data_IF_273597516998
#
_entry.id   IF_273597516998
#
_cell.length_a   1.000
_cell.length_b   1.000
_cell.length_c   1.000
_cell.angle_alpha   90.00
_cell.angle_beta   90.00
_cell.angle_gamma   90.00
#
_symmetry.space_group_name_H-M   'P 1'
#
loop_
_entity.id
_entity.type
_entity.pdbx_description
1 polymer ?
#
# COMPACT_ATOMS: atom_id res chain seq x y z
N UNK A 1 -27.08 14.20 53.53
CA UNK A 1 -26.20 14.48 52.23
C UNK A 1 -24.90 14.28 51.93
N UNK A 2 -24.57 12.98 51.77
CA UNK A 2 -23.42 12.23 51.48
C UNK A 2 -23.14 12.10 49.88
N UNK A 3 -21.20 12.30 49.38
CA UNK A 3 -21.31 12.05 47.99
C UNK A 3 -20.71 10.80 47.75
N UNK A 4 -21.04 10.16 46.61
CA UNK A 4 -20.57 9.12 46.59
C UNK A 4 -19.54 8.79 45.36
N UNK A 5 -18.12 8.27 45.71
CA UNK A 5 -16.84 8.28 44.99
C UNK A 5 -17.10 7.02 44.13
N UNK A 6 -17.36 7.91 43.08
CA UNK A 6 -17.27 6.44 41.30
C UNK A 6 -15.75 6.09 40.92
N UNK A 7 -15.61 4.87 41.74
CA UNK A 7 -14.22 4.28 41.49
C UNK A 7 -14.68 3.75 40.19
N UNK A 8 -14.04 4.22 38.97
CA UNK A 8 -13.51 3.73 37.59
C UNK A 8 -12.52 2.58 37.52
N UNK A 9 -12.78 1.67 37.62
CA UNK A 9 -11.73 0.26 37.62
C UNK A 9 -11.96 -0.11 36.14
N UNK A 10 -10.68 0.35 34.91
CA UNK A 10 -10.07 -0.49 34.03
C UNK A 10 -10.16 -1.57 33.89
N UNK A 11 -10.56 -2.42 33.03
CA UNK A 11 -10.20 -3.74 33.07
C UNK A 11 -8.81 -4.49 32.68
N UNK A 12 -7.91 -4.71 33.27
CA UNK A 12 -7.17 -5.22 33.14
C UNK A 12 -6.98 -6.31 31.92
N UNK A 13 -7.57 -6.30 30.67
CA UNK A 13 -7.17 -7.83 30.17
C UNK A 13 -6.25 -8.27 30.25
N UNK A 14 -5.78 -9.41 31.03
CA UNK A 14 -4.74 -10.97 31.23
C UNK A 14 -3.96 -11.00 29.82
N UNK A 15 -2.85 -11.03 29.75
CA UNK A 15 -1.97 -11.56 28.96
C UNK A 15 -1.69 -13.23 29.01
N UNK A 16 -3.17 -13.83 28.11
CA UNK A 16 -2.80 -15.10 28.10
C UNK A 16 -1.90 -15.44 26.93
N UNK A 17 -0.48 -16.02 27.79
CA UNK A 17 0.39 -16.59 27.02
C UNK A 17 0.07 -17.36 25.87
N UNK A 18 0.56 -17.45 24.88
CA UNK A 18 0.18 -18.46 23.65
C UNK A 18 1.63 -18.61 23.00
N UNK A 19 2.13 -19.09 23.58
CA UNK A 19 3.73 -19.36 22.71
C UNK A 19 3.25 -20.82 22.05
N UNK A 20 3.19 -20.76 20.66
CA UNK A 20 3.06 -21.72 19.95
C UNK A 20 2.65 -20.70 18.14
N UNK A 21 3.74 -21.71 17.36
CA UNK A 21 3.75 -21.27 16.16
C UNK A 21 4.26 -20.17 15.50
N UNK A 22 5.99 -19.47 15.39
CA UNK A 22 6.91 -18.83 14.56
C UNK A 22 6.59 -19.58 13.30
N UNK A 23 6.24 -19.57 12.59
CA UNK A 23 6.08 -19.25 10.71
C UNK A 23 6.12 -17.93 10.68
N UNK A 24 7.30 -17.32 10.20
CA UNK A 24 7.41 -18.04 8.81
C UNK A 24 9.03 -16.85 8.08
N UNK A 25 10.16 -17.25 8.74
CA UNK A 25 11.39 -17.12 7.85
C UNK A 25 11.41 -17.39 6.47
N UNK A 26 10.62 -18.35 6.01
CA UNK A 26 9.66 -18.34 4.68
C UNK A 26 9.35 -17.66 3.45
N UNK A 27 8.77 -16.67 4.15
CA UNK A 27 8.16 -15.37 3.56
C UNK A 27 8.42 -14.18 2.93
N UNK A 28 9.86 -14.10 3.20
CA UNK A 28 10.30 -12.94 2.66
C UNK A 28 11.29 -13.16 0.91
N UNK A 29 11.92 -14.19 1.10
CA UNK A 29 12.66 -14.26 0.14
C UNK A 29 11.67 -14.42 -1.28
N UNK A 30 10.51 -15.09 -1.02
CA UNK A 30 9.42 -15.11 -2.23
C UNK A 30 8.31 -14.21 -2.03
N UNK A 31 7.97 -13.07 -0.93
CA UNK A 31 7.77 -11.57 -1.55
C UNK A 31 8.37 -10.58 -2.34
N UNK A 32 10.04 -11.04 -1.55
CA UNK A 32 10.74 -10.20 -2.41
C UNK A 32 11.16 -9.84 -3.31
N UNK A 33 10.73 -11.52 -4.08
CA UNK A 33 11.05 -11.65 -5.71
C UNK A 33 9.72 -11.12 -6.73
N UNK A 34 8.31 -11.29 -5.98
CA UNK A 34 7.12 -11.17 -5.98
C UNK A 34 6.96 -9.65 -6.13
N UNK A 35 7.86 -9.45 -5.20
CA UNK A 35 7.69 -7.20 -5.04
C UNK A 35 7.87 -6.78 -5.98
N UNK A 36 9.81 -7.51 -6.65
CA UNK A 36 10.67 -6.88 -7.89
C UNK A 36 9.83 -7.10 -9.00
N UNK A 37 9.18 -8.08 -8.82
CA UNK A 37 8.75 -8.81 -10.87
C UNK A 37 7.18 -8.00 -10.71
N UNK A 38 6.70 -7.50 -9.85
CA UNK A 38 5.74 -6.28 -9.71
C UNK A 38 6.23 -5.06 -10.17
N UNK A 39 7.14 -4.29 -9.82
CA UNK A 39 8.37 -3.46 -9.60
C UNK A 39 8.67 -3.87 -11.27
N UNK A 40 9.20 -4.42 -11.80
CA UNK A 40 9.37 -4.71 -13.49
C UNK A 40 8.14 -4.14 -13.90
N UNK A 41 6.76 -4.90 -13.61
CA UNK A 41 5.54 -5.01 -14.60
C UNK A 41 5.46 -3.21 -14.82
N UNK A 42 4.82 -2.65 -13.57
CA UNK A 42 4.48 -1.22 -13.32
C UNK A 42 5.38 -0.89 -14.25
N UNK A 43 6.61 -0.66 -14.16
CA UNK A 43 7.78 -0.01 -15.15
C UNK A 43 7.67 0.13 -16.94
N UNK A 44 7.19 -1.46 -17.01
CA UNK A 44 6.60 -1.90 -18.52
C UNK A 44 5.29 -0.87 -18.80
N UNK A 45 4.16 -1.12 -17.95
CA UNK A 45 2.80 -0.79 -18.29
C UNK A 45 3.21 0.74 -18.60
N UNK A 46 3.84 1.33 -17.43
CA UNK A 46 4.15 2.93 -17.41
C UNK A 46 4.93 3.13 -18.93
N UNK A 47 5.81 2.31 -19.58
CA UNK A 47 6.55 2.81 -21.04
C UNK A 47 5.21 2.42 -21.92
N UNK A 48 4.43 1.72 -21.79
CA UNK A 48 3.32 1.44 -22.62
C UNK A 48 2.23 2.16 -22.64
N UNK A 49 1.70 2.86 -21.59
CA UNK A 49 1.10 3.84 -21.41
C UNK A 49 1.94 5.28 -22.42
N UNK A 50 2.78 5.44 -21.74
CA UNK A 50 3.82 6.83 -22.42
C UNK A 50 3.37 6.50 -24.35
N UNK A 51 3.75 5.14 -24.80
CA UNK A 51 3.24 5.01 -26.25
C UNK A 51 2.28 4.68 -26.80
N UNK A 52 0.96 4.54 -26.02
CA UNK A 52 -0.41 4.63 -25.98
C UNK A 52 -1.01 6.08 -26.60
N UNK A 53 -0.60 6.72 -25.23
CA UNK A 53 -0.59 8.48 -25.11
C UNK A 53 -0.23 9.35 -26.31
N UNK A 54 1.49 8.93 -26.65
CA UNK A 54 2.03 9.53 -27.66
C UNK A 54 1.19 9.09 -28.83
N UNK A 55 0.57 8.20 -29.58
CA UNK A 55 -0.37 7.31 -30.38
C UNK A 55 -1.42 8.24 -30.76
N UNK A 56 -2.31 8.40 -29.35
CA UNK A 56 -3.10 9.30 -28.91
C UNK A 56 -3.26 10.89 -29.90
N UNK A 57 -1.45 11.66 -29.16
CA UNK A 57 -1.38 12.94 -29.96
C UNK A 57 -1.34 12.70 -31.52
N UNK A 58 -1.02 11.55 -31.42
CA UNK A 58 -0.75 11.69 -33.19
C UNK A 58 -1.69 11.23 -34.20
N UNK A 59 -2.52 11.56 -33.80
CA UNK A 59 -4.22 11.14 -34.63
C UNK A 59 -4.37 12.56 -34.61
N UNK A 60 -5.39 12.57 -36.24
CA UNK A 60 -5.90 13.45 -36.33
C UNK A 60 -7.37 13.33 -36.75
N UNK A 61 -8.14 14.51 -36.41
CA UNK A 61 -8.36 15.39 -35.22
C UNK A 61 -7.78 14.65 -34.05
N UNK A 62 -6.92 15.68 -33.21
CA UNK A 62 -6.69 15.23 -31.88
C UNK A 62 -7.71 15.41 -30.95
N UNK A 63 -8.75 16.16 -30.90
CA UNK A 63 -9.66 16.32 -30.15
C UNK A 63 -10.78 15.31 -30.14
N UNK A 64 -10.52 14.29 -31.15
CA UNK A 64 -11.22 13.02 -31.09
C UNK A 64 -11.02 11.92 -29.81
N UNK A 65 -9.56 12.30 -29.49
CA UNK A 65 -8.77 11.37 -28.52
C UNK A 65 -8.44 12.28 -27.10
N UNK A 66 -9.04 12.81 -26.75
CA UNK A 66 -8.93 14.05 -25.81
C UNK A 66 -9.14 13.55 -24.32
N UNK A 67 -10.06 12.77 -24.50
CA UNK A 67 -10.38 12.24 -23.36
C UNK A 67 -9.75 10.87 -23.04
N UNK A 68 -9.40 9.89 -23.67
CA UNK A 68 -8.25 9.07 -23.87
C UNK A 68 -7.00 9.37 -23.27
N UNK A 69 -6.93 10.29 -23.48
CA UNK A 69 -5.45 11.20 -23.66
C UNK A 69 -5.42 11.67 -21.87
N UNK A 70 -6.37 12.33 -21.51
CA UNK A 70 -6.53 12.65 -20.17
C UNK A 70 -6.39 10.88 -19.18
N UNK A 71 -7.91 9.86 -19.71
CA UNK A 71 -7.59 8.83 -19.03
C UNK A 71 -5.95 8.49 -19.02
N UNK A 72 -5.53 8.21 -20.20
CA UNK A 72 -4.22 7.67 -19.90
C UNK A 72 -2.98 8.17 -18.73
N UNK A 73 -3.19 9.39 -18.72
CA UNK A 73 -2.62 10.71 -17.46
C UNK A 73 -2.80 9.87 -16.36
N UNK A 74 -4.21 10.01 -16.02
CA UNK A 74 -4.92 9.10 -14.57
C UNK A 74 -4.07 8.19 -14.66
N UNK A 75 -4.26 7.15 -15.54
CA UNK A 75 -3.41 5.92 -15.61
C UNK A 75 -2.05 5.95 -14.57
N UNK A 76 -1.38 6.75 -15.25
CA UNK A 76 0.10 6.61 -15.59
C UNK A 76 0.39 7.24 -13.54
N UNK A 77 -0.74 8.32 -13.68
CA UNK A 77 -0.59 8.61 -11.79
C UNK A 77 -0.77 7.47 -10.70
N UNK A 78 -2.05 6.93 -11.01
CA UNK A 78 -2.15 5.52 -10.51
C UNK A 78 -0.85 4.65 -10.11
N UNK A 79 -0.62 4.52 -11.60
CA UNK A 79 0.70 3.41 -11.62
C UNK A 79 1.63 3.87 -11.03
N UNK A 80 2.19 5.15 -10.95
CA UNK A 80 3.47 5.45 -10.02
C UNK A 80 3.13 5.88 -8.74
N UNK A 81 1.90 5.87 -8.38
CA UNK A 81 1.56 5.73 -7.00
C UNK A 81 1.71 4.29 -6.27
N UNK A 82 1.57 3.27 -7.09
CA UNK A 82 1.51 1.65 -6.58
C UNK A 82 3.22 1.81 -6.34
N UNK A 83 3.66 1.91 -7.64
CA UNK A 83 5.39 2.24 -7.62
C UNK A 83 6.00 2.47 -6.69
N UNK A 84 5.74 3.73 -6.47
CA UNK A 84 6.06 4.44 -4.97
C UNK A 84 5.95 3.28 -3.91
N UNK A 85 4.82 3.47 -3.14
CA UNK A 85 4.12 2.38 -2.74
C UNK A 85 4.43 0.74 -2.35
N UNK A 86 5.00 0.25 -3.33
CA UNK A 86 5.86 -0.72 -3.18
C UNK A 86 7.41 -0.35 -3.24
N UNK A 87 8.10 0.92 -3.54
CA UNK A 87 9.22 1.30 -3.28
C UNK A 87 9.65 1.56 -1.70
N UNK A 88 8.57 2.21 -1.21
CA UNK A 88 8.36 2.29 0.48
C UNK A 88 8.23 0.67 0.97
N UNK A 89 7.54 -0.11 0.22
CA UNK A 89 7.42 -1.10 1.23
C UNK A 89 9.23 -2.15 0.92
N UNK A 90 9.67 -1.83 0.05
CA UNK A 90 11.82 -2.45 -0.20
C UNK A 90 12.25 -1.65 0.45
N UNK A 91 12.45 -0.81 1.07
CA UNK A 91 12.98 0.46 2.06
C UNK A 91 12.66 0.00 3.52
N UNK A 92 11.22 -0.64 3.75
CA UNK A 92 10.98 -1.16 5.13
C UNK A 92 11.93 -2.32 5.38
N UNK A 93 12.57 -1.86 6.52
CA UNK A 93 13.02 -3.01 8.02
C UNK A 93 12.68 -3.78 7.88
N UNK A 94 13.07 -5.13 8.67
CA UNK A 94 12.40 -6.12 9.17
C UNK A 94 11.45 -5.80 10.53
N UNK A 95 11.92 -4.69 11.34
CA UNK A 95 11.36 -4.33 12.93
C UNK A 95 10.05 -3.66 12.68
N UNK A 96 9.61 -3.19 11.34
CA UNK A 96 9.00 -2.22 11.04
C UNK A 96 7.91 -3.23 9.99
N UNK A 97 8.59 -4.38 9.61
CA UNK A 97 7.24 -4.38 8.80
C UNK A 97 6.73 -6.11 10.09
N UNK A 98 7.83 -6.47 10.88
CA UNK A 98 7.34 -7.35 11.85
C UNK A 98 6.11 -7.35 12.64
N UNK A 99 6.05 -6.10 12.50
CA UNK A 99 4.70 -5.40 13.50
C UNK A 99 3.44 -6.12 13.02
N UNK A 100 3.47 -6.39 11.56
CA UNK A 100 2.35 -6.44 11.17
C UNK A 100 1.55 -7.90 11.51
N UNK A 101 -0.08 -7.99 11.46
CA UNK A 101 -0.93 -9.26 11.87
C UNK A 101 -0.94 -9.90 10.61
N UNK A 102 -0.86 -11.26 10.89
CA UNK A 102 -1.23 -11.88 10.03
C UNK A 102 -2.63 -11.81 9.22
N UNK A 103 -3.54 -11.20 9.53
CA UNK A 103 -4.87 -10.73 8.13
C UNK A 103 -4.74 -9.13 7.38
N UNK A 104 -3.17 -8.60 8.20
CA UNK A 104 -2.79 -7.79 7.21
C UNK A 104 -2.05 -8.08 6.10
N UNK A 105 -1.15 -9.35 6.68
CA UNK A 105 -0.02 -9.84 5.48
C UNK A 105 -0.62 -10.70 4.68
N UNK A 106 -1.78 -11.53 4.95
CA UNK A 106 -2.54 -12.08 4.00
C UNK A 106 -3.29 -11.07 2.46
N UNK A 107 -4.08 -9.95 3.34
CA UNK A 107 -4.54 -8.74 2.38
C UNK A 107 -3.35 -8.39 1.70
N UNK A 108 -2.36 -8.27 1.94
CA UNK A 108 -1.37 -7.42 1.11
C UNK A 108 -0.55 -8.28 0.56
N UNK A 109 -0.24 -9.71 0.52
CA UNK A 109 -0.19 -10.37 -0.28
C UNK A 109 -0.78 -10.75 -1.55
N UNK A 110 -2.26 -10.99 -1.42
CA UNK A 110 -3.68 -11.07 -2.29
C UNK A 110 -3.46 -9.94 -2.76
N UNK A 111 -2.91 -8.63 -2.47
CA UNK A 111 -2.85 -7.54 -3.25
C UNK A 111 -1.36 -7.63 -4.52
N UNK A 112 -0.87 -7.92 -3.78
CA UNK A 112 0.48 -8.13 -4.68
C UNK A 112 0.21 -9.27 -5.73
N UNK A 113 -0.44 -10.25 -5.39
CA UNK A 113 -0.48 -11.10 -6.57
C UNK A 113 -1.94 -10.61 -7.42
N UNK A 114 -2.39 -9.71 -7.13
CA UNK A 114 -3.72 -9.28 -7.41
C UNK A 114 -2.75 -7.75 -8.25
N UNK A 115 -1.38 -8.04 -8.66
CA UNK A 115 -0.64 -7.28 -9.84
C UNK A 115 0.26 -8.53 -10.47
N UNK A 116 0.82 -9.60 -9.95
CA UNK A 116 1.50 -10.38 -10.47
C UNK A 116 0.73 -11.24 -11.84
N UNK A 117 -0.57 -11.36 -11.88
CA UNK A 117 -1.75 -12.11 -11.73
C UNK A 117 -2.22 -11.46 -13.47
N UNK A 118 -1.65 -9.93 -13.41
CA UNK A 118 -1.64 -9.27 -14.79
C UNK A 118 0.07 -8.92 -15.02
N UNK A 119 0.71 -9.74 -15.32
CA UNK A 119 2.27 -10.02 -15.79
C UNK A 119 2.48 -11.58 -16.51
N UNK A 120 1.92 -12.17 -16.36
CA UNK A 120 2.11 -13.82 -17.15
C UNK A 120 1.47 -13.51 -18.53
N UNK A 121 2.56 -13.48 -19.98
CA UNK A 121 1.41 -14.65 -21.11
C UNK A 121 1.60 -15.56 -20.88
N UNK A 122 0.90 -16.48 -20.32
CA UNK A 122 0.58 -17.88 -20.37
C UNK A 122 -0.83 -18.53 -20.36
N UNK A 123 -1.48 -17.35 -21.44
CA UNK A 123 -2.74 -18.52 -21.93
C UNK A 123 -3.32 -17.53 -23.11
N UNK A 124 -2.41 -17.68 -24.04
CA UNK A 124 -2.17 -17.73 -25.97
C UNK A 124 -3.07 -18.81 -25.98
N UNK A 125 -3.49 -20.02 -25.45
CA UNK A 125 -4.24 -21.16 -25.21
C UNK A 125 -5.71 -21.05 -25.03
N UNK A 126 -6.17 -20.65 -24.52
CA UNK A 126 -7.59 -21.07 -23.89
C UNK A 126 -8.37 -20.17 -24.93
N UNK A 127 -8.85 -20.20 -25.82
CA UNK A 127 -10.16 -19.37 -26.57
C UNK A 127 -11.23 -19.41 -25.75
N UNK A 128 -11.84 -18.71 -25.37
CA UNK A 128 -13.35 -18.34 -25.60
C UNK A 128 -14.08 -19.01 -24.00
N UNK A 129 -14.94 -18.48 -23.18
CA UNK A 129 -15.96 -18.73 -22.54
C UNK A 129 -15.90 -19.15 -21.11
N UNK A 130 -15.25 -17.89 -20.46
CA UNK A 130 -16.11 -17.34 -19.06
C UNK A 130 -15.67 -16.62 -18.61
N UNK A 131 -17.42 -16.03 -18.44
CA UNK A 131 -17.82 -14.89 -17.39
C UNK A 131 -17.69 -14.85 -16.50
N UNK A 132 -16.32 -15.04 -15.25
CA UNK A 132 -16.39 -15.06 -14.23
C UNK A 132 -15.62 -13.62 -13.99
N UNK A 133 -16.50 -12.53 -13.23
CA UNK A 133 -15.71 -11.27 -12.73
C UNK A 133 -14.08 -11.26 -11.99
N UNK A 134 -13.48 -10.69 -12.28
CA UNK A 134 -12.49 -10.43 -11.38
C UNK A 134 -11.01 -10.30 -11.75
N UNK A 135 -10.26 -9.18 -12.25
CA UNK A 135 -8.58 -8.92 -12.11
C UNK A 135 -8.20 -9.48 -13.44
N UNK A 136 -7.46 -8.45 -14.26
CA UNK A 136 -7.10 -8.81 -15.49
C UNK A 136 -6.74 -7.59 -16.00
N UNK A 137 -6.17 -6.62 -15.42
CA UNK A 137 -6.22 -5.04 -16.14
C UNK A 137 -4.77 -4.61 -16.58
N UNK A 138 -4.00 -4.72 -16.21
CA UNK A 138 -2.38 -4.27 -16.64
C UNK A 138 -2.22 -5.18 -17.66
N UNK A 139 -2.16 -6.26 -18.07
CA UNK A 139 -2.12 -7.03 -18.83
C UNK A 139 -2.98 -6.84 -20.55
N UNK A 140 -4.54 -6.73 -19.85
CA UNK A 140 -5.32 -6.07 -21.09
C UNK A 140 -5.07 -4.60 -21.61
N UNK A 141 -4.46 -3.56 -20.67
CA UNK A 141 -4.12 -2.30 -20.79
C UNK A 141 -3.04 -2.15 -21.65
N UNK A 142 -2.16 -3.72 -21.84
CA UNK A 142 -1.17 -3.36 -22.65
C UNK A 142 -1.55 -4.39 -23.84
N UNK A 143 -2.52 -4.84 -23.85
CA UNK A 143 -3.33 -5.55 -25.40
C UNK A 143 -4.15 -4.57 -26.06
N UNK A 144 -4.33 -3.56 -25.31
CA UNK A 144 -4.81 -2.50 -25.94
C UNK A 144 -3.74 -1.95 -27.08
N UNK A 145 -2.44 -2.05 -26.85
CA UNK A 145 -1.30 -1.31 -27.61
C UNK A 145 -1.23 -1.78 -28.86
N UNK A 146 -1.62 -3.33 -29.20
CA UNK A 146 -1.41 -3.87 -30.24
C UNK A 146 -2.59 -3.44 -31.29
N UNK A 147 -3.98 -3.45 -30.91
CA UNK A 147 -4.98 -3.15 -30.82
C UNK A 147 -5.33 -1.82 -31.59
N UNK A 148 -4.81 -0.71 -31.32
CA UNK A 148 -4.79 0.50 -31.61
C UNK A 148 -3.57 0.69 -32.55
N UNK A 149 -1.93 0.35 -32.33
CA UNK A 149 -1.19 0.53 -33.53
C UNK A 149 -1.22 -0.31 -35.14
N UNK A 150 -2.36 -0.83 -35.09
CA UNK A 150 -2.38 -2.21 -36.36
C UNK A 150 -3.30 -1.58 -37.28
N UNK A 151 -4.66 -0.65 -36.86
CA UNK A 151 -5.59 -0.07 -37.38
C UNK A 151 -5.58 1.22 -37.72
N UNK A 152 -6.40 1.76 -38.28
CA UNK A 152 -7.29 2.89 -38.46
C UNK A 152 -8.77 2.55 -37.83
N UNK A 153 -8.92 3.36 -36.64
CA UNK A 153 -9.75 3.10 -35.22
C UNK A 153 -10.96 3.28 -35.75
N UNK A 154 -11.87 2.34 -36.50
CA UNK A 154 -13.25 2.63 -36.52
C UNK A 154 -13.93 3.18 -34.94
N UNK A 155 -14.73 4.63 -35.40
CA UNK A 155 -15.79 5.26 -34.25
C UNK A 155 -15.71 4.35 -32.99
N UNK A 156 -16.28 3.38 -33.72
CA UNK A 156 -16.79 2.14 -32.83
C UNK A 156 -15.93 1.49 -32.12
N UNK A 157 -14.91 1.21 -32.45
CA UNK A 157 -13.42 0.87 -31.69
C UNK A 157 -12.91 2.10 -30.79
N UNK A 158 -12.69 3.40 -31.12
CA UNK A 158 -12.54 4.42 -30.11
C UNK A 158 -13.56 4.68 -28.85
N UNK A 159 -14.40 4.57 -29.03
CA UNK A 159 -15.52 4.27 -27.71
C UNK A 159 -15.02 3.34 -26.85
N UNK A 160 -14.84 1.85 -27.19
CA UNK A 160 -14.47 0.80 -26.81
C UNK A 160 -13.15 0.92 -26.14
N UNK A 161 -12.24 1.70 -26.88
CA UNK A 161 -10.65 1.73 -26.08
C UNK A 161 -11.16 2.27 -24.99
N UNK A 162 -11.50 3.63 -25.29
CA UNK A 162 -11.76 4.46 -23.98
C UNK A 162 -12.42 4.18 -22.62
N UNK A 163 -13.51 3.30 -23.07
CA UNK A 163 -14.53 2.41 -21.54
C UNK A 163 -13.28 1.69 -21.41
N UNK A 164 -12.51 0.73 -21.90
CA UNK A 164 -11.43 -0.12 -21.21
C UNK A 164 -10.90 0.72 -20.69
N UNK A 165 -9.76 2.13 -21.13
CA UNK A 165 -9.16 2.77 -20.53
C UNK A 165 -9.91 2.94 -18.76
N UNK A 166 -10.98 3.65 -18.95
CA UNK A 166 -11.72 4.19 -18.28
C UNK A 166 -11.89 3.28 -16.71
N UNK A 167 -12.30 1.99 -17.08
CA UNK A 167 -12.21 0.86 -16.77
C UNK A 167 -10.76 0.57 -16.18
N UNK A 168 -9.91 0.43 -16.32
CA UNK A 168 -8.39 0.11 -16.32
C UNK A 168 -7.86 1.46 -14.99
N UNK A 169 -8.30 2.56 -15.33
CA UNK A 169 -8.06 3.59 -14.65
C UNK A 169 -8.94 3.28 -13.21
N UNK A 170 -10.16 3.09 -13.02
CA UNK A 170 -11.19 2.73 -11.65
C UNK A 170 -10.33 1.88 -11.01
N UNK A 171 -9.73 0.75 -11.39
CA UNK A 171 -9.57 -0.40 -11.23
C UNK A 171 -7.64 0.29 -10.37
N UNK A 172 -7.10 0.64 -11.20
CA UNK A 172 -5.88 1.28 -10.71
C UNK A 172 -5.86 1.80 -9.42
N UNK A 173 -6.97 3.24 -9.81
CA UNK A 173 -7.04 3.99 -8.60
C UNK A 173 -7.70 3.44 -6.98
N UNK A 174 -8.50 2.52 -7.21
CA UNK A 174 -8.83 1.53 -5.97
C UNK A 174 -7.39 0.89 -5.53
N UNK A 175 -6.83 0.19 -6.22
CA UNK A 175 -5.35 -0.48 -5.98
C UNK A 175 -4.24 0.15 -5.06
N UNK A 176 -4.12 1.67 -5.86
CA UNK A 176 -3.16 2.61 -5.47
C UNK A 176 -3.64 3.21 -4.01
N UNK A 177 -4.80 3.20 -3.74
CA UNK A 177 -5.43 3.47 -2.14
C UNK A 177 -5.39 2.50 -1.83
N UNK A 178 -5.65 1.33 -2.31
CA UNK A 178 -5.40 0.08 -1.01
C UNK A 178 -4.03 0.04 -0.12
N UNK A 179 -2.64 0.14 -1.81
CA UNK A 179 -1.53 -0.08 -1.04
C UNK A 179 -0.74 1.00 -0.08
N UNK A 180 -1.22 1.88 -0.73
CA UNK A 180 -1.18 3.36 0.41
C UNK A 180 -1.84 3.29 1.77
N UNK A 181 -2.88 2.79 2.04
CA UNK A 181 -3.41 2.59 3.19
C UNK A 181 -2.96 1.59 4.14
N UNK A 182 -2.65 0.62 3.13
CA UNK A 182 -2.46 -0.52 3.85
C UNK A 182 -0.71 -0.44 4.54
N UNK A 183 0.28 0.09 3.96
CA UNK A 183 1.58 0.84 4.35
C UNK A 183 1.36 1.85 5.56
N UNK A 184 0.51 2.84 5.24
CA UNK A 184 0.17 3.58 6.17
C UNK A 184 -0.35 2.92 7.67
N UNK A 185 -1.59 2.16 7.68
CA UNK A 185 -1.51 1.29 8.41
C UNK A 185 -0.23 0.28 9.40
N UNK A 186 0.24 -0.02 8.63
CA UNK A 186 1.31 -0.61 8.84
C UNK A 186 2.41 0.51 9.97
N UNK A 187 3.01 1.57 9.23
CA UNK A 187 3.49 2.81 9.95
C UNK A 187 2.69 3.21 10.88
N UNK A 188 1.48 3.37 10.93
CA UNK A 188 1.16 3.75 12.48
C UNK A 188 1.08 2.53 13.22
N UNK A 189 1.21 1.20 13.06
CA UNK A 189 1.28 0.18 13.93
C UNK A 189 2.45 0.22 14.67
N UNK A 190 3.73 -0.04 13.59
CA UNK A 190 4.93 0.64 14.37
C UNK A 190 5.42 1.54 15.12
N UNK A 191 5.43 2.60 15.07
CA UNK A 191 4.99 4.16 15.62
C UNK A 191 4.80 3.34 17.28
N UNK A 192 3.01 2.83 17.19
CA UNK A 192 2.28 2.47 18.25
C UNK A 192 2.97 1.88 19.11
N UNK A 193 3.73 0.65 18.53
CA UNK A 193 5.23 -0.49 18.77
C UNK A 193 5.81 0.07 19.54
N UNK A 194 6.48 1.16 19.02
CA UNK A 194 7.58 2.18 19.76
C UNK A 194 7.27 2.45 20.95
N UNK A 195 5.90 3.46 20.47
CA UNK A 195 5.63 4.22 22.03
C UNK A 195 5.31 3.48 22.90
N UNK A 196 4.33 2.16 22.64
CA UNK A 196 4.68 1.24 24.04
C UNK A 196 6.35 0.24 24.84
N UNK A 197 6.82 0.34 23.72
CA UNK A 197 7.91 0.03 24.27
C UNK A 197 8.79 0.92 25.05
N UNK A 198 9.05 1.85 24.53
CA UNK A 198 9.24 3.82 25.10
C UNK A 198 8.80 3.54 26.60
N UNK A 199 7.87 2.93 26.70
CA UNK A 199 6.35 3.18 27.84
C UNK A 199 7.13 2.35 28.42
N UNK A 200 7.33 1.07 28.97
CA UNK A 200 7.44 0.21 29.22
C UNK A 200 9.21 0.10 30.10
N UNK A 201 9.94 0.57 28.77
CA UNK A 201 11.39 0.97 29.63
C UNK A 201 11.66 1.87 30.46
N UNK A 202 10.78 3.15 30.37
CA UNK A 202 10.45 4.29 31.20
C UNK A 202 10.05 3.70 32.64
N UNK A 203 9.12 2.62 32.79
CA UNK A 203 8.58 2.01 34.23
C UNK A 203 9.84 1.37 34.81
N UNK A 204 10.42 0.46 33.62
CA UNK A 204 11.30 -1.08 34.34
C UNK A 204 12.56 -0.01 34.85
N UNK A 205 13.18 1.54 33.94
CA UNK A 205 14.09 2.34 34.59
C UNK A 205 13.54 2.98 36.33
N UNK A 206 12.19 3.56 35.75
CA UNK A 206 11.63 3.78 37.30
C UNK A 206 11.38 3.28 38.23
N UNK A 207 10.98 1.90 38.56
CA UNK A 207 11.60 0.28 38.89
C UNK A 207 12.58 0.18 39.58
N UNK A 208 13.76 0.11 38.53
CA UNK A 208 15.19 -0.53 39.25
C UNK A 208 15.82 0.96 39.08
N UNK A 209 15.67 2.03 40.23
CA UNK A 209 15.92 3.15 40.61
C UNK A 209 17.07 2.44 41.61
N UNK A 210 18.64 2.17 40.65
CA UNK A 210 19.98 2.34 42.05
C UNK A 210 21.03 2.92 40.87
N UNK A 211 21.63 3.92 41.42
CA UNK A 211 22.37 4.54 41.06
C UNK A 211 22.10 5.89 39.97
N UNK A 212 23.35 6.48 40.22
CA UNK A 212 23.81 8.09 39.84
C UNK A 212 22.53 8.94 39.37
N UNK A 213 22.53 9.92 40.43
CA UNK A 213 21.23 10.86 39.97
C UNK A 213 21.41 11.43 38.90
N UNK A 214 22.33 12.63 38.53
CA UNK A 214 22.53 13.23 37.40
C UNK A 214 22.47 12.32 35.83
N UNK A 215 23.28 11.84 35.86
CA UNK A 215 23.30 10.80 34.92
C UNK A 215 22.03 9.76 34.43
N UNK A 216 21.03 9.17 35.61
CA UNK A 216 19.78 9.27 35.57
C UNK A 216 19.01 10.21 34.84
N UNK A 217 18.57 11.53 35.15
CA UNK A 217 18.16 12.69 35.08
C UNK A 217 18.01 13.17 33.66
N UNK A 218 19.78 12.61 32.52
CA UNK A 218 19.75 12.96 31.25
C UNK A 218 19.45 12.03 31.03
N UNK A 219 18.78 10.69 30.96
CA UNK A 219 18.59 9.80 30.09
C UNK A 219 17.04 9.54 30.39
N UNK A 220 16.30 10.08 31.22
CA UNK A 220 14.94 10.76 31.42
C UNK A 220 14.55 11.57 30.74
N UNK A 221 15.33 12.81 30.60
CA UNK A 221 14.58 13.88 29.78
C UNK A 221 15.02 13.71 28.45
N UNK A 222 16.16 12.46 27.94
CA UNK A 222 16.30 12.01 26.60
C UNK A 222 14.85 11.13 26.01
N UNK A 223 14.79 10.46 27.25
CA UNK A 223 13.65 9.42 26.79
C UNK A 223 12.10 10.09 26.87
N UNK A 224 12.18 11.14 27.35
CA UNK A 224 10.99 11.79 27.46
C UNK A 224 10.97 12.43 26.20
N UNK A 225 12.11 13.30 25.62
CA UNK A 225 11.90 13.71 24.18
C UNK A 225 11.45 12.53 23.52
N UNK A 226 11.96 11.56 23.19
CA UNK A 226 12.21 10.09 22.74
C UNK A 226 10.31 10.21 22.38
N UNK A 227 9.94 10.18 23.44
CA UNK A 227 8.17 9.89 23.36
C UNK A 227 7.37 10.77 23.00
N UNK A 228 8.04 12.02 23.45
CA UNK A 228 6.54 12.99 22.55
C UNK A 228 7.52 13.22 21.42
N UNK A 229 8.00 13.00 20.83
CA UNK A 229 8.51 12.99 19.23
C UNK A 229 7.74 11.64 18.86
N UNK A 230 7.64 10.48 19.20
CA UNK A 230 7.14 9.23 18.77
C UNK A 230 5.46 9.75 18.91
N UNK A 231 4.93 10.32 19.89
CA UNK A 231 3.36 11.12 20.12
C UNK A 231 3.06 12.41 18.65
N UNK A 232 4.14 12.86 18.38
CA UNK A 232 3.44 13.80 17.58
C UNK A 232 3.50 13.31 16.62
N UNK A 233 4.11 12.03 16.20
CA UNK A 233 4.52 11.18 14.52
C UNK A 233 3.29 10.27 14.72
N UNK A 234 3.22 9.75 15.84
CA UNK A 234 1.48 8.93 16.24
C UNK A 234 0.39 9.97 15.53
N UNK A 235 0.27 11.09 16.21
CA UNK A 235 -0.99 11.42 15.99
C UNK A 235 -0.97 12.41 14.80
N UNK A 236 0.24 12.32 14.03
CA UNK A 236 0.15 12.96 12.71
C UNK A 236 -0.01 12.24 11.40
N UNK A 237 0.43 10.51 11.29
CA UNK A 237 -0.15 9.29 10.85
C UNK A 237 -1.51 8.92 11.52
N UNK A 238 -2.00 9.24 12.52
CA UNK A 238 -3.03 9.18 12.45
C UNK A 238 -4.36 9.62 12.18
N UNK A 239 -3.84 11.30 11.88
CA UNK A 239 -4.83 11.84 11.30
C UNK A 239 -4.82 11.95 10.18
N UNK A 240 -3.90 11.31 9.13
CA UNK A 240 -3.47 11.02 7.27
C UNK A 240 -4.52 9.38 6.99
N UNK A 241 -4.31 8.98 8.35
CA UNK A 241 -5.19 7.72 8.16
C UNK A 241 -6.97 7.68 8.50
N UNK A 242 -6.76 8.35 9.03
CA UNK A 242 -8.48 8.73 9.60
C UNK A 242 -9.14 9.80 8.65
N UNK A 243 -8.89 10.85 8.17
CA UNK A 243 -9.47 11.90 7.01
C UNK A 243 -8.84 11.24 5.87
N UNK A 244 -9.10 10.12 5.04
CA UNK A 244 -8.99 10.89 3.70
C UNK A 244 -9.35 11.58 3.40
N UNK A 245 -8.56 12.43 2.76
CA UNK A 245 -8.70 13.64 2.13
C UNK A 245 -10.31 13.92 1.62
N UNK A 246 -11.10 14.73 2.09
CA UNK A 246 -12.45 15.30 1.66
C UNK A 246 -12.08 16.16 0.36
N UNK A 247 -11.85 15.17 -0.62
CA UNK A 247 -11.73 15.43 -2.41
C UNK A 247 -12.66 15.11 -3.21
#
# INVERSE_FOLDING_TARGET
>A
MAPHAGTTTFPSKTQSAIQGSMPSVLDTGSEIALLQENLNLLSTVYRDLQNLCTWFYAQTPVETFSEHIDTCGLIEEDVQSIQDSLNRRRKLGEEEWNVRSAGWHEKYSQRLYSLRRWGLPLFRLWGQKLMLGGRRTLVRLLAVRPTVERRKLKPSHITLVLEKLQHHHLKLSDLSKKFAASLERLRLRHIHYLLTQAHEAARQKTEARREDQATFERHWYEDKAIRADLRREFFQAYRTTRQPSAQ
#
